data_IF_776093683252
#
_entry.id   IF_776093683252
#
_cell.length_a   1.000
_cell.length_b   1.000
_cell.length_c   1.000
_cell.angle_alpha   90.00
_cell.angle_beta   90.00
_cell.angle_gamma   90.00
#
_symmetry.space_group_name_H-M   'P 1'
#
loop_
_entity.id
_entity.type
_entity.pdbx_description
1 polymer ?
#
# COMPACT_ATOMS: atom_id res chain seq x y z
N UNK A 1 -0.57 21.00 1.73
CA UNK A 1 -0.36 19.88 1.52
C UNK A 1 -0.39 18.52 2.91
N UNK A 2 -1.50 17.47 3.26
CA UNK A 2 -1.31 16.90 4.37
C UNK A 2 -0.55 15.71 3.78
N UNK A 3 0.68 15.59 4.65
CA UNK A 3 2.11 14.96 4.25
C UNK A 3 0.78 13.24 4.96
N UNK A 4 1.36 12.35 4.36
CA UNK A 4 1.15 10.86 4.65
C UNK A 4 2.02 10.23 4.68
N UNK A 5 2.44 9.32 5.76
CA UNK A 5 3.34 8.71 6.50
C UNK A 5 2.73 7.61 7.06
N UNK A 6 3.85 6.56 6.60
CA UNK A 6 3.62 5.27 7.65
C UNK A 6 3.35 5.47 9.37
N UNK A 7 4.47 6.58 9.48
CA UNK A 7 3.93 6.56 11.25
C UNK A 7 2.93 7.43 11.39
N UNK A 8 2.34 7.99 10.97
CA UNK A 8 0.68 8.63 11.00
C UNK A 8 -0.27 7.63 10.58
N UNK A 9 -0.18 6.71 9.66
CA UNK A 9 -1.19 5.92 9.48
C UNK A 9 -1.17 4.53 10.67
N UNK A 10 0.04 4.34 11.47
CA UNK A 10 0.13 3.36 12.24
C UNK A 10 -0.56 4.11 13.74
N UNK A 11 0.05 5.19 13.81
CA UNK A 11 -0.86 6.11 15.27
C UNK A 11 -2.74 6.06 14.92
N UNK A 12 -2.83 6.33 14.32
CA UNK A 12 -4.29 6.27 13.33
C UNK A 12 -5.17 4.68 13.68
N UNK A 13 -4.50 4.12 13.42
CA UNK A 13 -4.71 2.40 13.01
C UNK A 13 -4.67 1.78 14.75
N UNK A 14 -3.86 2.27 15.48
CA UNK A 14 -3.89 1.99 16.85
C UNK A 14 -4.70 2.42 17.82
N UNK A 15 -5.23 3.70 17.66
CA UNK A 15 -6.57 4.29 18.32
C UNK A 15 -8.12 4.08 17.46
N UNK A 16 -8.28 3.77 16.23
CA UNK A 16 -9.15 3.46 15.03
C UNK A 16 -9.49 1.36 15.56
N UNK A 17 -8.48 0.75 15.54
CA UNK A 17 -8.42 -0.64 16.21
C UNK A 17 -9.64 -0.98 17.45
N UNK A 18 -9.30 0.10 18.49
CA UNK A 18 -9.55 -0.24 20.02
C UNK A 18 -11.19 0.14 19.92
N UNK A 19 -11.60 1.23 18.84
CA UNK A 19 -12.75 1.93 18.87
C UNK A 19 -13.62 1.19 17.61
N UNK A 20 -12.91 0.23 17.60
CA UNK A 20 -13.99 -0.55 16.18
C UNK A 20 -14.84 -1.27 16.80
N UNK A 21 -15.96 -1.27 16.05
CA UNK A 21 -17.43 -2.01 16.69
C UNK A 21 -17.37 -3.44 15.76
N UNK A 22 -16.79 -4.93 16.52
CA UNK A 22 -16.33 -6.12 16.20
C UNK A 22 -18.03 -6.87 15.39
N UNK A 23 -19.13 -6.38 15.50
CA UNK A 23 -20.37 -7.26 15.10
C UNK A 23 -20.07 -8.02 13.96
N UNK A 24 -19.33 -7.43 12.80
CA UNK A 24 -19.02 -7.99 11.91
C UNK A 24 -17.66 -8.12 11.34
N UNK A 25 -16.67 -7.76 11.87
CA UNK A 25 -15.69 -7.99 11.49
C UNK A 25 -14.89 -9.27 11.33
N UNK A 26 -14.60 -9.62 10.39
CA UNK A 26 -14.14 -11.25 10.20
C UNK A 26 -13.02 -11.78 11.68
N UNK A 27 -13.56 -13.41 11.67
CA UNK A 27 -12.75 -13.82 12.68
C UNK A 27 -11.58 -14.80 12.13
N UNK A 28 -11.90 -14.81 10.63
CA UNK A 28 -11.37 -15.73 9.80
C UNK A 28 -10.67 -15.51 8.67
N UNK A 29 -10.89 -14.34 8.26
CA UNK A 29 -10.12 -13.59 6.91
C UNK A 29 -9.53 -12.63 7.20
N UNK A 30 -8.65 -12.48 6.75
CA UNK A 30 -7.60 -10.86 6.44
C UNK A 30 -8.68 -10.12 6.18
N UNK A 31 -8.27 -9.14 7.24
CA UNK A 31 -8.86 -7.55 7.09
C UNK A 31 -8.39 -6.30 7.68
N UNK A 32 -7.92 -5.49 7.42
CA UNK A 32 -7.22 -4.75 8.21
C UNK A 32 -7.73 -4.22 9.79
N UNK A 33 -6.39 -3.33 10.38
CA UNK A 33 -6.87 -3.39 11.63
C UNK A 33 -8.12 -2.46 11.88
N UNK A 34 -8.09 -1.38 11.20
CA UNK A 34 -8.81 -0.68 10.81
C UNK A 34 -9.26 -0.05 10.06
N UNK A 35 -10.23 0.97 9.54
CA UNK A 35 -9.87 1.52 7.74
C UNK A 35 -10.08 0.70 6.70
N UNK A 36 -10.53 1.13 5.78
CA UNK A 36 -11.15 0.46 4.06
C UNK A 36 -9.63 -0.35 3.57
N UNK A 37 -10.04 -1.37 2.97
CA UNK A 37 -9.62 -1.99 2.01
C UNK A 37 -9.70 -2.58 1.07
N UNK A 38 -9.15 -3.12 -0.16
CA UNK A 38 -9.50 -3.16 -1.37
C UNK A 38 -9.03 -4.64 -1.86
N UNK A 39 -8.06 -4.12 -3.23
CA UNK A 39 -7.27 -5.13 -3.74
C UNK A 39 -6.10 -6.00 -2.72
N UNK A 40 -5.83 -7.34 -3.00
CA UNK A 40 -4.97 -8.04 -2.20
C UNK A 40 -3.72 -7.29 -3.57
N UNK A 41 -2.55 -6.85 -2.54
CA UNK A 41 -1.14 -7.07 -3.54
C UNK A 41 -0.25 -7.90 -3.05
N UNK A 42 1.10 -7.83 -3.54
CA UNK A 42 2.13 -8.23 -3.02
C UNK A 42 2.36 -9.71 -2.21
N UNK A 43 1.29 -10.77 -2.77
CA UNK A 43 1.16 -12.22 -2.50
C UNK A 43 2.35 -12.39 -2.47
N UNK A 44 3.41 -13.07 -1.72
CA UNK A 44 4.55 -13.61 -1.54
C UNK A 44 5.08 -14.70 -1.02
N UNK A 45 6.02 -15.58 -0.68
CA UNK A 45 6.85 -16.09 0.43
C UNK A 45 7.93 -15.90 0.19
N UNK A 46 8.67 -15.24 1.32
CA UNK A 46 9.92 -14.73 1.69
C UNK A 46 10.05 -14.68 2.97
N UNK A 47 11.18 -15.13 3.14
CA UNK A 47 12.18 -15.46 4.72
C UNK A 47 11.49 -16.47 5.74
N UNK A 48 11.04 -17.28 4.69
CA UNK A 48 10.07 -18.28 5.61
C UNK A 48 8.97 -17.84 6.15
N UNK A 49 7.97 -16.96 5.66
CA UNK A 49 6.70 -16.24 5.90
C UNK A 49 6.02 -16.29 4.41
N UNK A 50 4.63 -16.47 4.87
CA UNK A 50 3.65 -16.10 3.60
C UNK A 50 3.39 -14.17 3.62
N UNK A 51 3.62 -13.43 2.91
CA UNK A 51 3.48 -12.06 2.98
C UNK A 51 2.58 -11.66 2.10
N UNK A 52 1.26 -10.70 2.94
CA UNK A 52 0.15 -10.46 2.19
C UNK A 52 -0.34 -9.06 2.41
N UNK A 53 0.12 -8.52 1.36
CA UNK A 53 -0.50 -6.82 1.39
C UNK A 53 -1.89 -6.23 0.72
N UNK A 54 -2.30 -5.43 0.94
CA UNK A 54 -3.19 -4.77 0.65
C UNK A 54 -3.51 -3.09 0.11
N UNK A 55 -4.10 -2.87 -0.39
CA UNK A 55 -4.61 -1.49 -1.13
C UNK A 55 -5.05 -1.19 0.66
N UNK A 56 -5.00 -0.22 1.19
CA UNK A 56 -5.54 0.71 2.44
C UNK A 56 -5.64 1.72 2.55
N UNK A 57 -6.70 2.21 3.12
CA UNK A 57 -6.98 3.60 3.29
C UNK A 57 -6.92 3.60 4.78
N UNK A 58 -6.02 4.11 5.79
CA UNK A 58 -6.03 4.24 7.18
C UNK A 58 -6.76 4.84 8.18
N UNK A 59 -7.14 5.63 7.44
CA UNK A 59 -8.34 7.14 8.08
C UNK A 59 -9.14 7.30 7.91
N UNK A 60 -9.99 5.95 7.27
CA UNK A 60 -11.99 6.12 7.25
C UNK A 60 -12.02 4.98 6.47
N UNK A 61 -12.93 4.84 6.56
CA UNK A 61 -14.08 3.18 5.93
C UNK A 61 -14.66 3.24 4.50
N UNK A 62 -14.17 4.79 3.75
CA UNK A 62 -13.89 4.61 2.54
C UNK A 62 -12.93 4.43 1.53
N UNK A 63 -13.16 4.64 0.38
CA UNK A 63 -11.93 4.75 -0.78
C UNK A 63 -11.18 6.18 0.13
N UNK A 64 -9.59 6.40 -0.40
CA UNK A 64 -9.02 7.59 -0.10
C UNK A 64 -7.64 7.59 -0.81
N UNK A 65 -6.67 8.14 0.23
CA UNK A 65 -5.36 7.77 0.03
C UNK A 65 -4.47 6.39 0.16
N UNK A 66 -4.30 5.75 -0.84
CA UNK A 66 -3.98 4.53 -0.76
C UNK A 66 -2.40 3.93 -0.33
N UNK A 67 -2.54 3.14 1.06
CA UNK A 67 -1.77 2.27 1.37
C UNK A 67 -1.19 1.22 1.13
N UNK A 68 -0.30 0.87 1.37
CA UNK A 68 -0.37 -0.41 1.25
C UNK A 68 -0.25 -1.24 3.07
N UNK A 69 -1.06 -1.56 3.44
CA UNK A 69 -1.00 -2.56 4.83
C UNK A 69 -0.36 -3.86 4.49
N UNK A 70 0.07 -4.72 5.30
CA UNK A 70 0.92 -5.28 5.57
C UNK A 70 0.29 -6.72 6.33
N UNK A 71 0.46 -7.96 6.73
CA UNK A 71 -0.02 -9.12 7.29
C UNK A 71 1.10 -10.16 6.71
N UNK A 72 1.74 -11.15 7.89
CA UNK A 72 2.37 -12.47 7.24
C UNK A 72 1.88 -13.32 8.30
N UNK A 73 2.05 -14.98 7.41
CA UNK A 73 1.81 -15.65 7.94
C UNK A 73 2.84 -17.09 7.73
N UNK A 74 2.81 -17.89 8.92
CA UNK A 74 3.58 -19.51 8.58
C UNK A 74 2.90 -19.88 7.64
N UNK A 75 1.50 -20.33 8.12
CA UNK A 75 0.81 -20.65 7.61
C UNK A 75 -0.72 -21.55 6.80
N UNK A 76 -0.78 -19.50 5.94
CA UNK A 76 -2.00 -18.82 5.82
C UNK A 76 -2.92 -19.10 6.66
N UNK A 77 -3.10 -19.10 8.03
CA UNK A 77 -4.35 -19.49 9.24
C UNK A 77 -4.50 -18.34 9.85
N UNK A 78 -2.90 -18.17 10.27
CA UNK A 78 -2.89 -17.51 11.89
C UNK A 78 -1.86 -15.96 10.95
N UNK A 79 -2.54 -15.23 11.12
CA UNK A 79 -2.31 -14.25 10.42
C UNK A 79 -1.13 -12.96 11.70
N UNK A 80 -0.33 -12.48 11.57
CA UNK A 80 0.22 -11.17 12.30
C UNK A 80 0.34 -10.02 11.35
N UNK A 81 -0.01 -9.24 11.50
CA UNK A 81 -0.25 -8.14 11.12
C UNK A 81 1.33 -6.83 10.86
N UNK A 82 1.70 -6.44 10.50
CA UNK A 82 2.42 -5.70 10.62
C UNK A 82 2.50 -3.93 10.35
N UNK A 83 3.60 -3.28 10.63
CA UNK A 83 3.65 -1.49 9.85
C UNK A 83 3.15 -2.00 8.45
N UNK A 84 2.38 -0.69 8.39
CA UNK A 84 2.30 -0.40 6.57
C UNK A 84 3.34 -0.18 6.10
N UNK A 85 3.56 -0.91 4.62
CA UNK A 85 4.64 -1.00 4.07
C UNK A 85 4.92 0.06 3.09
N UNK A 86 3.87 0.80 2.32
CA UNK A 86 3.85 1.86 1.67
C UNK A 86 3.04 2.94 2.22
N UNK A 87 3.22 4.04 2.17
CA UNK A 87 2.72 5.36 2.03
C UNK A 87 2.47 5.99 1.13
N UNK A 88 1.48 7.16 0.41
CA UNK A 88 2.07 7.88 -0.20
C UNK A 88 3.02 8.91 -0.34
N UNK A 89 4.25 9.12 0.28
CA UNK A 89 5.82 9.89 0.49
C UNK A 89 6.47 10.65 -0.55
N UNK A 90 5.88 10.16 -1.74
CA UNK A 90 7.16 10.05 -2.74
C UNK A 90 6.46 11.19 -3.58
N UNK A 91 6.82 11.88 -4.86
CA UNK A 91 6.15 12.60 -5.71
C UNK A 91 5.51 11.78 -6.96
N UNK A 92 5.72 10.39 -7.04
CA UNK A 92 5.16 9.93 -7.99
C UNK A 92 3.95 9.51 -7.68
N UNK A 93 3.73 9.10 -6.51
CA UNK A 93 2.68 8.32 -5.85
C UNK A 93 1.87 8.76 -4.79
N UNK A 94 2.12 10.45 -4.55
CA UNK A 94 1.36 11.61 -3.64
C UNK A 94 0.17 11.43 -3.67
N UNK A 95 -0.74 11.03 -4.27
CA UNK A 95 -1.95 10.65 -3.85
C UNK A 95 -2.29 9.48 -3.60
N UNK A 96 -1.54 8.44 -3.88
CA UNK A 96 -1.93 7.05 -3.84
C UNK A 96 -0.87 5.95 -4.47
N UNK A 97 -0.51 4.92 -3.57
CA UNK A 97 0.17 3.71 -3.40
C UNK A 97 -0.74 2.94 -3.97
N UNK A 98 -0.88 3.15 -5.28
CA UNK A 98 -1.66 2.05 -6.35
C UNK A 98 -1.41 0.35 -6.12
N UNK A 99 -2.16 -0.44 -6.66
CA UNK A 99 -1.95 -1.87 -6.89
C UNK A 99 -0.82 -2.34 -7.33
N UNK A 100 -0.35 -3.73 -6.84
CA UNK A 100 0.95 -3.82 -7.66
C UNK A 100 1.23 -5.45 -6.96
N UNK A 101 2.40 -5.88 -7.34
CA UNK A 101 2.66 -7.14 -7.35
C UNK A 101 4.38 -6.83 -6.43
N UNK A 102 4.52 -8.68 -6.11
CA UNK A 102 6.04 -8.55 -5.59
C UNK A 102 6.71 -9.44 -6.22
N UNK A 103 7.89 -9.73 -6.09
CA UNK A 103 9.24 -10.72 -6.45
C UNK A 103 9.91 -10.99 -5.44
N UNK A 104 10.70 -12.06 -5.44
CA UNK A 104 11.82 -12.01 -4.35
C UNK A 104 13.00 -12.41 -5.72
N UNK A 105 14.00 -11.28 -5.48
CA UNK A 105 15.47 -11.54 -6.50
C UNK A 105 16.36 -11.80 -5.14
N UNK A 106 17.00 -12.92 -5.41
CA UNK A 106 17.64 -13.44 -4.42
C UNK A 106 17.14 -13.20 -2.45
N UNK A 107 18.05 -12.39 -1.77
CA UNK A 107 17.83 -12.12 -0.76
C UNK A 107 16.95 -11.00 -0.32
N UNK A 108 16.49 -10.61 -1.42
CA UNK A 108 15.61 -9.31 -1.71
C UNK A 108 14.30 -9.30 -1.98
N UNK A 109 13.05 -8.66 -1.22
CA UNK A 109 12.03 -8.64 -1.42
C UNK A 109 11.58 -7.20 -2.20
N UNK A 110 11.07 -7.41 -3.53
CA UNK A 110 10.47 -6.23 -4.49
C UNK A 110 8.99 -5.89 -4.13
N UNK A 111 8.89 -4.94 -4.22
CA UNK A 111 7.45 -4.61 -4.41
C UNK A 111 7.48 -3.54 -5.38
N UNK A 112 6.15 -4.36 -6.85
CA UNK A 112 6.14 -2.98 -7.87
C UNK A 112 4.69 -2.62 -7.72
N UNK A 113 4.64 -1.85 -7.87
CA UNK A 113 3.39 -0.95 -7.72
C UNK A 113 2.83 0.22 -8.36
N UNK A 114 1.68 0.67 -8.90
CA UNK A 114 1.40 1.89 -9.68
C UNK A 114 1.39 3.13 -8.57
N UNK A 115 2.24 4.02 -8.91
CA UNK A 115 2.45 5.54 -7.98
C UNK A 115 1.18 6.17 -9.13
N UNK A 116 0.34 6.74 -7.86
CA UNK A 116 -0.52 7.63 -8.82
C UNK A 116 -1.01 8.92 -7.97
N UNK A 117 -0.89 9.80 -9.06
CA UNK A 117 -0.58 11.96 -8.98
C UNK A 117 -2.02 12.24 -9.80
N UNK A 118 -2.63 12.93 -9.24
CA UNK A 118 -2.71 14.23 -9.84
C UNK A 118 -2.02 15.49 -10.44
N UNK A 119 -1.61 15.95 -11.98
CA UNK A 119 -1.29 17.24 -12.36
C UNK A 119 -1.76 18.16 -12.25
N UNK A 120 -3.36 18.33 -11.85
CA UNK A 120 -3.92 18.90 -11.25
C UNK A 120 -5.27 18.78 -10.78
N UNK A 121 -6.56 19.32 -11.07
CA UNK A 121 -7.64 19.08 -10.65
C UNK A 121 -7.94 17.24 -10.47
N UNK A 122 -8.10 16.66 -9.02
CA UNK A 122 -8.72 15.03 -9.30
C UNK A 122 -10.01 14.92 -9.93
N UNK A 123 -10.82 15.80 -10.39
CA UNK A 123 -11.83 15.71 -10.42
C UNK A 123 -12.13 15.63 -11.92
N UNK A 124 -10.91 15.76 -12.80
CA UNK A 124 -10.80 15.71 -13.97
C UNK A 124 -9.99 14.54 -14.34
N UNK A 125 -10.22 13.89 -14.93
CA UNK A 125 -9.54 12.56 -15.29
C UNK A 125 -8.51 12.72 -16.56
N UNK A 126 -8.56 13.87 -16.87
CA UNK A 126 -7.44 14.56 -17.89
C UNK A 126 -6.21 14.47 -17.21
N UNK A 127 -6.10 14.93 -15.79
CA UNK A 127 -5.08 15.17 -15.13
C UNK A 127 -4.32 13.68 -14.22
N UNK A 128 -4.80 12.58 -14.38
CA UNK A 128 -4.48 11.30 -14.24
C UNK A 128 -3.37 11.28 -14.46
N UNK A 129 -2.56 10.99 -13.98
CA UNK A 129 -1.06 10.11 -14.20
C UNK A 129 -0.67 9.14 -13.53
N UNK A 130 -0.44 8.14 -13.61
CA UNK A 130 0.05 6.56 -12.97
C UNK A 130 1.60 5.88 -14.01
N UNK A 131 2.35 5.75 -13.12
CA UNK A 131 3.97 5.31 -13.25
C UNK A 131 3.85 4.25 -12.51
N UNK A 132 5.02 3.31 -13.20
CA UNK A 132 5.23 2.09 -12.26
C UNK A 132 6.34 2.14 -11.43
N UNK A 133 6.55 1.99 -10.16
CA UNK A 133 7.50 2.04 -9.18
C UNK A 133 7.99 0.77 -8.65
N UNK A 134 8.93 1.09 -7.60
CA UNK A 134 9.95 -0.54 -7.32
C UNK A 134 10.05 0.43 -5.44
N UNK A 135 9.95 -0.36 -4.66
CA UNK A 135 10.86 -0.50 -3.35
C UNK A 135 10.87 -1.65 -2.99
N UNK A 136 12.14 -1.94 -1.89
CA UNK A 136 12.69 -3.05 -1.97
C UNK A 136 12.83 -3.36 -0.45
N UNK A 137 13.01 -4.53 -0.20
CA UNK A 137 13.17 -4.89 1.29
C UNK A 137 14.16 -6.13 1.49
N UNK A 138 14.96 -5.98 2.78
CA UNK A 138 15.73 -7.19 2.73
C UNK A 138 15.45 -8.34 4.16
N UNK A 139 14.36 -7.53 4.85
CA UNK A 139 13.77 -8.11 5.73
C UNK A 139 12.14 -8.50 5.76
N UNK A 140 12.06 -7.67 4.95
CA UNK A 140 10.17 -7.87 4.28
C UNK A 140 9.15 -6.86 5.15
N UNK A 141 9.88 -6.49 6.02
CA UNK A 141 8.68 -5.70 6.68
C UNK A 141 8.88 -4.11 6.35
N UNK A 142 10.61 -3.71 6.14
CA UNK A 142 11.04 -2.21 5.81
C UNK A 142 11.22 -1.88 4.94
N UNK A 143 10.79 -0.72 3.58
CA UNK A 143 10.91 -0.95 2.30
C UNK A 143 11.85 0.41 2.16
N UNK A 144 12.92 0.39 1.37
CA UNK A 144 13.71 1.77 0.72
C UNK A 144 12.70 1.41 -0.54
N UNK A 145 12.63 3.25 -1.00
CA UNK A 145 11.93 3.13 -1.98
C UNK A 145 12.84 4.00 -3.15
N UNK A 146 13.21 3.29 -4.18
CA UNK A 146 13.40 3.48 -5.16
C UNK A 146 12.46 4.62 -6.30
N UNK A 147 11.48 4.92 -6.26
CA UNK A 147 10.50 5.52 -6.83
C UNK A 147 10.08 5.26 -8.26
N UNK A 148 10.02 5.67 -9.41
CA UNK A 148 9.63 5.67 -10.53
C UNK A 148 10.10 4.87 -11.12
N UNK A 149 10.15 3.44 -11.74
CA UNK A 149 11.22 2.71 -12.80
C UNK A 149 10.32 3.16 -14.43
N UNK A 150 9.17 2.73 -14.12
CA UNK A 150 8.79 2.77 -15.42
C UNK A 150 8.04 3.67 -15.79
N UNK A 151 7.83 4.88 -16.19
CA UNK A 151 7.29 6.30 -16.57
C UNK A 151 6.07 5.74 -17.78
N UNK A 152 5.23 6.39 -17.85
CA UNK A 152 3.62 6.52 -19.10
C UNK A 152 4.39 7.22 -20.23
N UNK A 153 4.22 6.37 -21.48
CA UNK A 153 4.90 6.60 -22.72
C UNK A 153 4.33 7.97 -22.91
N UNK A 154 5.37 9.25 -23.91
CA UNK A 154 4.92 10.29 -24.27
C UNK A 154 3.42 10.12 -24.89
N UNK A 155 2.72 11.21 -24.58
CA UNK A 155 1.60 11.56 -25.50
C UNK A 155 0.24 10.58 -25.03
N UNK A 156 0.35 9.88 -23.93
CA UNK A 156 -0.71 8.88 -22.85
C UNK A 156 -0.78 9.43 -21.63
N UNK A 157 0.17 10.71 -21.49
CA UNK A 157 0.00 10.83 -19.89
C UNK A 157 -0.34 12.68 -20.25
N UNK A 158 -1.35 13.11 -18.86
CA UNK A 158 -1.31 15.16 -19.17
C UNK A 158 0.03 15.59 -18.79
N UNK A 159 0.41 16.59 -19.51
CA UNK A 159 1.53 17.11 -19.48
C UNK A 159 1.18 18.02 -18.09
N UNK A 160 2.60 17.66 -17.49
CA UNK A 160 2.84 18.41 -15.44
C UNK A 160 2.40 19.94 -15.84
#
# INVERSE_FOLDING_TARGET
MMTYTISRAEQVLQTQRQALNLRWYPHYHLAARAGWINDPNGLVWFDGWYHAFYQHHPYSTQWGPMHWGHARSKDLVHWEHLPVALAPEGPEDKDGCFSGSAVVDGDTLALIYTGHKFHGDPGDEANLYQVQCLATSRDGIHFERQGMVVDTPAGYAPLP
#
